data_IF_711883656660
#
_entry.id   IF_711883656660
#
_cell.length_a   1.000
_cell.length_b   1.000
_cell.length_c   1.000
_cell.angle_alpha   90.00
_cell.angle_beta   90.00
_cell.angle_gamma   90.00
#
_symmetry.space_group_name_H-M   'P 1'
#
loop_
_entity.id
_entity.type
_entity.pdbx_description
1 polymer ?
#
# COMPACT_ATOMS: atom_id res chain seq x y z
N UNK A 1 -23.15 -4.70 1.89
CA UNK A 1 -22.19 -5.70 0.73
C UNK A 1 -21.03 -4.89 0.98
N UNK A 2 -20.04 -5.20 1.17
CA UNK A 2 -18.69 -4.80 0.96
C UNK A 2 -18.88 -4.28 -0.86
N UNK A 3 -18.67 -2.92 -0.75
CA UNK A 3 -18.39 -2.34 -2.20
C UNK A 3 -18.12 -3.05 -3.00
N UNK A 4 -18.56 -3.13 -4.60
CA UNK A 4 -17.69 -3.74 -5.48
C UNK A 4 -16.23 -2.92 -5.45
N UNK A 5 -15.01 -3.73 -5.92
CA UNK A 5 -13.51 -3.28 -5.57
C UNK A 5 -13.76 -3.20 -7.05
N UNK A 6 -13.29 -2.14 -7.26
CA UNK A 6 -12.56 -1.14 -8.66
C UNK A 6 -11.16 -2.72 -8.59
N UNK A 7 -10.91 -2.45 -9.72
CA UNK A 7 -9.70 -3.31 -9.67
C UNK A 7 -8.12 -2.64 -9.65
N UNK A 8 -8.38 -1.91 -9.32
CA UNK A 8 -6.83 -1.19 -8.24
C UNK A 8 -6.95 -1.36 -7.62
N UNK A 9 -5.55 -1.77 -7.27
CA UNK A 9 -4.83 -2.31 -5.95
C UNK A 9 -3.79 -1.49 -5.54
N UNK A 10 -4.03 -0.62 -4.89
CA UNK A 10 -2.98 0.70 -4.34
C UNK A 10 -1.40 -0.09 -3.96
N UNK A 11 -2.28 -0.86 -2.49
CA UNK A 11 -0.93 -1.54 -1.82
C UNK A 11 -1.57 -3.08 -2.11
N UNK A 12 0.20 -4.01 -1.47
CA UNK A 12 -0.16 -5.55 -1.89
C UNK A 12 0.11 -5.52 -0.37
N UNK A 13 -0.52 -6.67 0.63
CA UNK A 13 -0.02 -6.96 1.83
C UNK A 13 0.92 -8.42 1.73
N UNK A 14 1.84 -8.70 2.52
CA UNK A 14 2.53 -10.06 2.76
C UNK A 14 2.07 -10.34 4.15
N UNK A 15 1.38 -11.49 3.80
CA UNK A 15 0.28 -12.41 4.86
C UNK A 15 1.45 -13.03 5.99
N UNK A 16 2.57 -13.32 5.41
CA UNK A 16 3.63 -14.42 6.25
C UNK A 16 4.29 -12.96 7.00
N UNK A 17 4.47 -11.79 6.64
CA UNK A 17 5.00 -10.86 7.66
C UNK A 17 3.90 -9.81 7.73
N UNK A 18 2.81 -9.66 8.01
CA UNK A 18 1.71 -9.05 8.35
C UNK A 18 0.86 -9.92 9.65
N UNK A 19 0.91 -8.62 10.59
CA UNK A 19 0.19 -9.75 11.56
C UNK A 19 -1.27 -9.13 12.27
N UNK A 20 -1.64 -8.38 11.35
CA UNK A 20 -3.00 -6.98 11.63
C UNK A 20 -2.99 -6.56 12.37
N UNK A 21 -1.84 -5.54 12.82
CA UNK A 21 -2.05 -4.70 13.87
C UNK A 21 -2.64 -3.52 13.69
N UNK A 22 -3.26 -3.45 12.44
CA UNK A 22 -4.29 -2.33 11.88
C UNK A 22 -3.50 -0.47 11.99
N UNK A 23 -1.76 -0.63 12.06
CA UNK A 23 -1.26 0.32 12.39
C UNK A 23 -1.63 1.20 10.44
N UNK A 24 -1.29 0.68 10.01
CA UNK A 24 -1.87 0.85 8.30
C UNK A 24 -2.99 1.81 8.26
N UNK A 25 -4.34 1.32 8.78
CA UNK A 25 -5.72 1.53 9.18
C UNK A 25 -5.61 3.11 9.96
N UNK A 26 -4.81 3.21 11.07
CA UNK A 26 -4.59 4.28 11.89
C UNK A 26 -3.87 5.91 11.39
N UNK A 27 -3.02 5.66 10.34
CA UNK A 27 -2.30 6.30 9.47
C UNK A 27 -3.26 6.92 8.34
N UNK A 28 -3.95 5.76 7.70
CA UNK A 28 -5.08 6.46 6.47
C UNK A 28 -5.75 7.75 6.48
N UNK A 29 -5.13 8.89 5.87
CA UNK A 29 -5.95 10.18 6.37
C UNK A 29 -6.96 10.36 5.29
N UNK A 30 -7.67 8.76 4.99
CA UNK A 30 -8.97 9.23 3.72
C UNK A 30 -9.52 7.96 4.24
N UNK A 31 -9.31 7.01 5.13
CA UNK A 31 -10.00 5.90 5.85
C UNK A 31 -10.48 4.91 4.63
N UNK A 32 -9.38 4.10 3.80
CA UNK A 32 -9.50 3.39 1.95
C UNK A 32 -9.65 1.77 3.20
N UNK A 33 -9.24 1.47 4.64
CA UNK A 33 -9.14 0.36 5.04
C UNK A 33 -10.15 0.21 6.16
N UNK A 34 -9.99 -1.17 6.41
CA UNK A 34 -10.69 -1.61 7.75
C UNK A 34 -9.90 -2.71 8.56
N UNK A 35 -10.50 -2.83 9.45
CA UNK A 35 -9.51 -4.37 9.90
C UNK A 35 -10.20 -5.53 9.79
N UNK A 36 -8.99 -6.22 9.67
CA UNK A 36 -9.73 -7.51 9.41
C UNK A 36 -10.55 -8.32 10.37
N UNK A 37 -11.71 -9.19 9.58
CA UNK A 37 -12.48 -9.77 10.75
C UNK A 37 -11.77 -11.13 11.47
N UNK A 38 -10.69 -11.49 10.16
CA UNK A 38 -9.62 -12.87 11.23
C UNK A 38 -8.39 -11.96 11.77
N UNK A 39 -8.18 -12.40 13.12
CA UNK A 39 -7.42 -11.52 14.04
C UNK A 39 -5.50 -12.25 13.23
N UNK A 40 -4.86 -11.37 13.13
CA UNK A 40 -3.37 -11.68 12.34
C UNK A 40 -3.53 -11.77 11.07
N UNK A 41 -4.73 -11.58 10.38
CA UNK A 41 -4.95 -10.99 8.74
C UNK A 41 -4.44 -9.29 8.86
N UNK A 42 -3.86 -9.47 7.19
CA UNK A 42 -3.84 -7.97 6.81
C UNK A 42 -5.46 -7.51 6.91
N UNK A 43 -5.36 -6.16 7.07
CA UNK A 43 -6.47 -5.42 7.22
C UNK A 43 -7.30 -5.23 5.59
N UNK A 44 -8.60 -5.11 5.01
CA UNK A 44 -9.33 -5.48 3.88
C UNK A 44 -9.03 -3.59 3.02
N UNK A 45 -8.65 -3.58 2.18
CA UNK A 45 -9.15 -2.41 1.25
C UNK A 45 -10.07 -1.97 1.11
N UNK A 46 -10.92 -0.96 1.45
CA UNK A 46 -12.86 -1.04 1.23
C UNK A 46 -13.09 -0.06 0.25
N UNK A 47 -11.76 1.31 -0.06
CA UNK A 47 -12.48 2.19 -0.95
C UNK A 47 -10.78 2.39 -1.85
N UNK A 48 -10.27 1.64 -3.01
CA UNK A 48 -9.15 1.26 -3.21
C UNK A 48 -8.85 2.39 -4.60
N UNK A 49 -10.03 2.65 -5.02
CA UNK A 49 -10.15 4.55 -5.73
C UNK A 49 -10.00 5.43 -5.23
N UNK A 50 -10.12 5.82 -3.96
CA UNK A 50 -9.72 6.64 -3.11
C UNK A 50 -8.46 6.94 -2.76
N UNK A 51 -7.67 6.11 -2.72
CA UNK A 51 -6.08 6.27 -2.32
C UNK A 51 -5.74 7.26 -2.93
N UNK A 52 -4.79 8.21 -2.35
CA UNK A 52 -4.18 9.05 -2.97
C UNK A 52 -2.71 9.27 -2.75
N UNK A 53 -2.25 7.77 -3.11
CA UNK A 53 -0.83 7.29 -3.13
C UNK A 53 0.22 7.45 -2.18
N UNK A 54 -0.24 8.61 -1.24
CA UNK A 54 0.68 9.04 -0.39
C UNK A 54 1.88 7.98 0.59
N UNK A 55 1.82 6.92 0.43
CA UNK A 55 2.69 5.99 1.15
C UNK A 55 3.11 5.85 2.61
N UNK A 56 2.03 6.68 3.36
CA UNK A 56 1.98 6.74 4.51
C UNK A 56 2.00 5.63 5.84
N UNK A 57 1.19 4.72 5.07
CA UNK A 57 1.01 3.55 5.50
C UNK A 57 1.88 2.19 5.20
N UNK A 58 2.82 2.49 4.20
CA UNK A 58 4.08 1.66 4.14
C UNK A 58 5.37 2.03 4.57
N UNK A 59 5.55 3.44 4.97
CA UNK A 59 6.60 3.94 5.42
C UNK A 59 6.59 4.01 7.03
N UNK A 60 5.17 4.02 7.47
CA UNK A 60 4.69 3.80 8.92
C UNK A 60 4.67 2.59 9.26
N UNK A 61 4.88 1.53 8.60
CA UNK A 61 4.62 -0.01 8.83
C UNK A 61 5.34 -0.15 9.91
N UNK A 62 5.04 -1.10 11.19
CA UNK A 62 6.14 -1.50 12.29
C UNK A 62 6.85 -2.36 11.69
N UNK A 63 6.64 -3.19 10.49
CA UNK A 63 6.89 -4.90 10.20
C UNK A 63 7.63 -4.62 8.88
N UNK A 64 8.56 -4.02 8.46
CA UNK A 64 9.04 -4.26 6.87
C UNK A 64 8.67 -4.92 6.47
N UNK A 65 8.48 -4.63 5.18
CA UNK A 65 7.89 -5.18 3.81
C UNK A 65 6.55 -6.20 4.15
N UNK A 66 5.88 -5.90 5.08
CA UNK A 66 4.41 -6.46 5.52
C UNK A 66 3.37 -5.59 4.60
N UNK A 67 3.67 -4.93 4.38
CA UNK A 67 2.90 -4.15 3.04
C UNK A 67 3.78 -3.37 1.72
N UNK A 68 3.63 -3.58 0.96
CA UNK A 68 3.87 -2.86 -0.89
C UNK A 68 3.72 -1.73 -1.46
N UNK A 69 4.12 -0.67 -1.82
CA UNK A 69 3.41 -0.10 -2.51
C UNK A 69 3.05 -0.15 -3.75
N UNK A 70 1.76 -0.60 -4.66
CA UNK A 70 2.01 -0.76 -5.65
C UNK A 70 1.76 0.96 -6.43
N UNK A 71 3.03 0.87 -7.36
CA UNK A 71 2.60 2.47 -7.82
C UNK A 71 1.62 2.56 -8.97
N UNK A 72 1.11 3.60 -9.09
CA UNK A 72 0.03 3.46 -10.38
C UNK A 72 0.51 3.53 -11.77
N UNK A 73 0.37 2.91 -12.97
CA UNK A 73 1.38 3.08 -14.02
C UNK A 73 2.11 4.50 -14.33
N UNK A 74 1.17 5.62 -14.34
CA UNK A 74 1.44 7.14 -14.32
C UNK A 74 2.44 7.96 -13.58
N UNK A 75 2.77 7.24 -12.41
CA UNK A 75 3.46 8.09 -11.70
C UNK A 75 5.06 6.82 -11.15
N UNK A 76 4.75 5.77 -12.09
CA UNK A 76 6.51 4.80 -12.15
C UNK A 76 7.30 5.82 -12.67
N UNK A 77 8.01 6.73 -11.88
CA UNK A 77 8.92 7.74 -12.68
C UNK A 77 10.08 7.11 -12.75
N UNK A 78 10.89 7.12 -13.68
CA UNK A 78 12.43 6.81 -14.15
C UNK A 78 13.45 8.22 -14.08
N UNK A 79 14.34 7.62 -13.04
CA UNK A 79 15.39 8.57 -13.45
C UNK A 79 16.71 7.69 -13.94
N UNK A 80 17.81 8.56 -14.25
CA UNK A 80 19.39 8.26 -14.88
C UNK A 80 20.05 9.02 -14.26
N UNK A 81 20.89 7.95 -13.54
CA UNK A 81 21.97 8.73 -12.98
C UNK A 81 23.32 9.09 -14.28
N UNK A 82 23.34 10.16 -14.28
CA UNK A 82 24.31 11.17 -15.00
C UNK A 82 25.57 10.82 -15.23
N UNK A 83 26.47 10.38 -14.39
CA UNK A 83 27.93 10.08 -14.43
C UNK A 83 27.70 7.93 -15.04
N UNK A 84 26.72 7.13 -14.18
CA UNK A 84 27.10 5.69 -14.81
C UNK A 84 25.90 5.77 -16.27
N UNK A 85 25.24 6.53 -16.18
CA UNK A 85 23.98 6.32 -17.23
C UNK A 85 23.38 4.97 -16.97
N UNK A 86 23.15 4.40 -15.87
CA UNK A 86 22.44 3.41 -15.32
C UNK A 86 20.77 4.36 -14.95
N UNK A 87 19.67 3.60 -15.88
CA UNK A 87 18.38 4.15 -15.47
C UNK A 87 17.49 2.97 -14.40
N UNK A 88 17.25 3.92 -13.79
CA UNK A 88 16.42 3.46 -12.28
C UNK A 88 14.73 3.78 -12.33
N UNK A 89 14.38 2.64 -11.59
CA UNK A 89 12.72 2.93 -11.87
C UNK A 89 11.80 2.99 -10.77
N UNK A 90 11.09 3.68 -9.65
CA UNK A 90 10.40 3.54 -8.85
C UNK A 90 9.65 2.60 -8.28
#
# INVERSE_FOLDING_TARGET
>A
MPNIISPNTPVIFDEDKCNGCNHCVEVCQIDVYIPNPQKGKPPMILHPDECWYCGCCVNDCPRPGAITFNWPLQQRGYWKNKATGEVHQI
#
